data_IF_748013363967
#
_entry.id   IF_748013363967
#
_cell.length_a   1.000
_cell.length_b   1.000
_cell.length_c   1.000
_cell.angle_alpha   90.00
_cell.angle_beta   90.00
_cell.angle_gamma   90.00
#
_symmetry.space_group_name_H-M   'P 1'
#
loop_
_entity.id
_entity.type
_entity.pdbx_description
1 polymer ?
#
# COMPACT_ATOMS: atom_id res chain seq x y z
N UNK A 1 26.50 21.01 13.03
CA UNK A 1 26.02 21.77 11.63
C UNK A 1 26.12 23.05 11.83
N UNK A 2 26.98 23.57 10.69
CA UNK A 2 26.89 25.11 11.06
C UNK A 2 25.79 26.21 10.99
N UNK A 3 26.19 27.40 11.04
CA UNK A 3 25.15 28.17 11.19
C UNK A 3 23.80 28.38 9.90
N UNK A 4 24.68 28.23 8.64
CA UNK A 4 24.31 28.23 7.50
C UNK A 4 23.65 26.95 7.51
N UNK A 5 23.83 25.86 7.71
CA UNK A 5 23.02 24.52 7.59
C UNK A 5 21.91 24.81 8.53
N UNK A 6 21.35 25.10 9.63
CA UNK A 6 20.62 25.90 10.55
C UNK A 6 19.78 26.50 10.15
N UNK A 7 20.10 27.83 9.32
CA UNK A 7 19.55 28.57 8.89
C UNK A 7 18.64 27.89 7.25
N UNK A 8 19.39 27.32 6.42
CA UNK A 8 18.42 26.61 5.88
C UNK A 8 17.74 25.67 5.86
N UNK A 9 17.85 25.37 7.27
CA UNK A 9 16.50 23.95 7.68
C UNK A 9 15.47 25.01 8.01
N UNK A 10 15.76 25.78 8.77
CA UNK A 10 14.73 26.57 9.26
C UNK A 10 13.91 27.43 8.15
N UNK A 11 14.02 27.69 6.98
CA UNK A 11 13.79 28.45 5.57
C UNK A 11 13.16 27.34 4.81
N UNK A 12 13.20 26.07 5.21
CA UNK A 12 12.66 25.00 4.49
C UNK A 12 11.83 24.43 5.36
N UNK A 13 11.52 24.58 6.58
CA UNK A 13 10.29 24.63 7.44
C UNK A 13 9.07 25.85 7.92
N UNK A 14 9.75 27.17 7.22
CA UNK A 14 8.95 27.78 7.19
C UNK A 14 7.97 27.66 5.64
N UNK A 15 8.48 26.80 5.17
CA UNK A 15 6.89 26.88 3.89
C UNK A 15 6.35 25.52 4.57
N UNK A 16 4.84 25.61 4.34
CA UNK A 16 3.64 24.76 4.82
C UNK A 16 3.62 23.50 3.90
N UNK A 17 4.23 23.41 2.43
CA UNK A 17 4.44 21.77 2.23
C UNK A 17 5.58 21.00 2.91
N UNK A 18 6.33 21.62 3.37
CA UNK A 18 7.51 21.40 3.18
C UNK A 18 7.57 20.22 5.09
N UNK A 19 6.72 21.39 5.68
CA UNK A 19 6.56 20.86 7.02
C UNK A 19 5.61 19.50 7.15
N UNK A 20 4.25 20.18 5.86
CA UNK A 20 3.15 18.57 5.75
C UNK A 20 3.45 18.20 5.40
N UNK A 21 4.25 17.60 4.07
CA UNK A 21 5.16 16.23 4.12
C UNK A 21 5.68 15.67 4.82
N UNK A 22 6.54 16.46 5.77
CA UNK A 22 7.42 15.90 6.54
C UNK A 22 6.69 15.37 7.97
N UNK A 23 5.65 16.03 8.55
CA UNK A 23 4.63 14.98 8.93
C UNK A 23 3.89 13.81 8.80
N UNK A 24 3.55 14.36 7.25
CA UNK A 24 2.84 12.86 6.91
C UNK A 24 4.05 12.09 5.71
N UNK A 25 5.33 12.02 6.65
CA UNK A 25 6.25 10.88 5.65
C UNK A 25 5.59 9.32 5.88
N UNK A 26 4.88 9.16 6.27
CA UNK A 26 4.31 7.72 6.58
C UNK A 26 2.77 7.77 6.11
N UNK A 27 2.65 6.64 5.62
CA UNK A 27 1.35 6.35 5.31
C UNK A 27 0.30 5.43 6.14
N UNK A 28 0.94 5.62 7.55
CA UNK A 28 0.01 4.98 8.78
C UNK A 28 -0.68 6.20 9.50
N UNK A 29 -1.77 5.41 9.94
CA UNK A 29 -2.76 6.11 10.20
C UNK A 29 -3.21 6.17 11.59
N UNK A 30 -2.12 5.10 12.32
CA UNK A 30 -1.71 4.91 13.39
C UNK A 30 -0.86 5.36 13.84
N UNK A 31 0.46 5.85 13.30
CA UNK A 31 1.20 7.01 13.66
C UNK A 31 0.73 8.20 13.73
N UNK A 32 0.96 8.82 15.06
CA UNK A 32 0.71 10.44 14.85
C UNK A 32 2.41 11.03 15.14
N UNK A 33 2.61 12.00 14.10
CA UNK A 33 3.81 12.83 13.81
C UNK A 33 3.74 14.11 14.26
N UNK A 34 4.55 14.42 15.32
CA UNK A 34 5.06 15.75 15.61
C UNK A 34 6.21 16.85 15.28
N UNK A 35 6.14 17.81 14.72
CA UNK A 35 7.34 18.39 14.47
C UNK A 35 6.90 19.74 14.86
N UNK A 36 7.96 20.16 15.69
CA UNK A 36 8.48 21.51 16.77
C UNK A 36 9.73 22.04 15.85
N UNK A 37 9.10 23.39 15.41
CA UNK A 37 10.33 24.72 14.37
C UNK A 37 9.86 26.00 15.82
N UNK A 38 11.02 26.78 14.88
CA UNK A 38 10.58 27.78 15.60
C UNK A 38 9.71 28.87 14.55
N UNK A 39 8.97 28.10 13.91
CA UNK A 39 7.92 29.07 13.24
C UNK A 39 6.85 28.13 13.75
N UNK A 40 6.52 27.01 14.76
CA UNK A 40 5.44 26.86 15.26
C UNK A 40 5.33 25.06 15.32
N UNK A 41 3.76 24.24 15.62
CA UNK A 41 4.61 22.72 15.98
C UNK A 41 2.95 22.11 14.78
N UNK A 42 3.93 21.35 14.11
CA UNK A 42 2.90 20.72 13.22
C UNK A 42 2.74 19.38 13.88
N UNK A 43 1.85 18.45 12.99
CA UNK A 43 0.99 17.79 13.48
C UNK A 43 0.39 16.93 11.90
N UNK A 44 0.45 15.45 12.11
CA UNK A 44 -0.20 14.75 10.77
C UNK A 44 -1.84 14.77 10.90
N UNK A 45 -2.29 14.77 12.21
CA UNK A 45 -3.69 15.50 12.86
C UNK A 45 -4.10 16.73 11.96
N UNK A 46 -3.13 17.53 11.49
CA UNK A 46 -3.49 18.97 11.11
C UNK A 46 -4.00 19.31 9.74
N UNK A 47 -4.51 17.86 8.95
CA UNK A 47 -4.61 17.87 7.58
C UNK A 47 -5.91 16.75 7.82
N UNK A 48 -6.77 17.04 6.69
CA UNK A 48 -7.70 16.18 6.63
C UNK A 48 -7.34 15.10 5.53
N UNK A 49 -8.10 13.61 5.48
CA UNK A 49 -7.94 13.66 4.29
C UNK A 49 -8.51 13.74 2.68
N UNK A 50 -7.73 13.26 2.05
CA UNK A 50 -7.88 14.11 0.96
C UNK A 50 -9.51 13.33 0.21
N UNK A 51 -10.00 12.87 0.74
CA UNK A 51 -11.41 12.83 0.51
C UNK A 51 -12.66 13.81 1.08
N UNK A 52 -12.09 14.71 1.70
CA UNK A 52 -12.45 15.62 2.49
C UNK A 52 -12.32 17.32 2.00
N UNK A 53 -11.16 17.17 0.84
CA UNK A 53 -10.09 18.00 0.29
C UNK A 53 -11.54 19.19 -0.60
N UNK A 54 -11.47 20.01 -0.55
CA UNK A 54 -12.82 20.61 -1.38
C UNK A 54 -14.04 20.06 -2.25
N UNK A 55 -14.76 19.07 -1.36
CA UNK A 55 -15.79 18.19 -1.43
C UNK A 55 -16.57 18.65 -3.17
N UNK A 56 -17.08 20.14 -2.97
CA UNK A 56 -17.88 20.99 -4.05
C UNK A 56 -17.04 21.13 -4.78
N UNK A 57 -16.17 20.51 -5.24
CA UNK A 57 -15.47 20.95 -6.35
C UNK A 57 -14.44 19.59 -7.16
N UNK A 58 -14.74 18.37 -6.32
CA UNK A 58 -14.60 16.78 -6.68
C UNK A 58 -15.30 16.67 -7.92
N UNK A 59 -14.58 16.18 -9.19
CA UNK A 59 -15.21 15.95 -10.29
C UNK A 59 -15.13 14.33 -10.48
N UNK A 60 -14.84 13.61 -9.72
CA UNK A 60 -14.34 12.28 -9.63
C UNK A 60 -13.34 11.68 -8.70
N UNK A 61 -13.90 10.49 -7.92
CA UNK A 61 -12.61 9.94 -7.20
C UNK A 61 -12.54 8.24 -8.12
N UNK A 62 -11.47 7.85 -7.90
CA UNK A 62 -10.86 6.90 -8.44
C UNK A 62 -10.09 6.16 -7.64
N UNK A 63 -10.89 4.93 -7.19
CA UNK A 63 -10.05 3.93 -6.76
C UNK A 63 -8.97 2.84 -7.68
N UNK A 64 -8.11 2.37 -7.33
CA UNK A 64 -7.25 0.96 -7.76
C UNK A 64 -7.05 0.07 -7.10
N UNK A 65 -6.91 -1.09 -7.05
CA UNK A 65 -5.89 -2.52 -6.59
C UNK A 65 -5.33 -2.83 -7.22
N UNK A 66 -4.33 -3.52 -7.10
CA UNK A 66 -3.39 -4.78 -7.99
C UNK A 66 -4.13 -5.97 -7.40
N UNK A 67 -4.93 -6.32 -6.49
CA UNK A 67 -5.73 -7.43 -5.99
C UNK A 67 -6.67 -7.27 -6.86
N UNK A 68 -7.46 -7.09 -6.94
CA UNK A 68 -9.31 -6.87 -7.76
C UNK A 68 -8.37 -6.54 -9.22
N UNK A 69 -7.33 -5.92 -9.82
CA UNK A 69 -6.98 -5.15 -11.22
C UNK A 69 -7.97 -4.33 -11.39
N UNK A 70 -8.47 -3.40 -10.74
CA UNK A 70 -10.00 -2.96 -11.35
C UNK A 70 -9.43 -1.27 -11.45
N UNK A 71 -10.28 -0.26 -11.77
CA UNK A 71 -10.02 0.88 -11.76
C UNK A 71 -11.30 1.54 -11.58
N UNK A 72 -11.88 1.52 -10.60
CA UNK A 72 -13.31 2.04 -10.12
C UNK A 72 -13.30 3.80 -10.41
N UNK A 73 -14.02 4.11 -10.54
CA UNK A 73 -14.38 5.97 -11.17
C UNK A 73 -15.99 6.07 -10.30
N UNK A 74 -15.94 6.96 -9.44
CA UNK A 74 -17.14 7.27 -8.46
C UNK A 74 -17.10 8.41 -8.75
N UNK A 75 -18.47 9.20 -8.77
CA UNK A 75 -18.59 9.97 -9.01
C UNK A 75 -20.09 10.59 -8.49
N UNK A 76 -20.38 12.12 -7.45
CA UNK A 76 -21.74 12.42 -6.57
C UNK A 76 -21.85 10.96 -5.87
N UNK A 77 -21.06 10.23 -4.87
CA UNK A 77 -21.23 9.21 -4.31
C UNK A 77 -22.11 8.10 -5.04
N UNK A 78 -21.53 7.76 -6.12
CA UNK A 78 -21.99 6.41 -6.69
C UNK A 78 -21.05 6.06 -7.66
N UNK A 79 -20.56 4.71 -7.44
CA UNK A 79 -19.87 4.05 -8.46
C UNK A 79 -20.24 4.01 -10.13
N UNK A 80 -20.04 5.02 -10.95
CA UNK A 80 -20.44 4.87 -12.76
C UNK A 80 -19.51 4.47 -13.50
N UNK A 81 -18.13 3.93 -13.05
CA UNK A 81 -17.41 2.96 -14.03
C UNK A 81 -16.74 2.21 -13.21
N UNK A 82 -16.20 1.22 -14.12
CA UNK A 82 -15.49 0.04 -13.71
C UNK A 82 -14.62 -0.42 -15.02
N UNK A 83 -13.54 -0.69 -14.85
CA UNK A 83 -12.25 -0.91 -15.94
C UNK A 83 -11.29 -1.59 -15.35
N UNK A 84 -11.02 -2.65 -16.30
CA UNK A 84 -9.70 -3.79 -15.83
C UNK A 84 -8.47 -3.07 -16.04
N UNK A 85 -7.53 -3.19 -15.31
CA UNK A 85 -6.31 -2.58 -15.66
C UNK A 85 -4.89 -3.63 -14.96
N UNK A 86 -4.15 -3.99 -15.43
CA UNK A 86 -3.25 -5.33 -14.85
C UNK A 86 -1.84 -4.39 -15.00
N UNK A 87 -1.08 -4.75 -13.53
CA UNK A 87 0.42 -4.40 -13.20
C UNK A 87 1.18 -5.81 -14.44
N UNK A 88 2.19 -5.19 -14.73
CA UNK A 88 3.26 -5.88 -15.71
C UNK A 88 3.69 -7.03 -14.79
N UNK A 89 3.78 -6.87 -13.54
CA UNK A 89 4.34 -8.31 -12.76
C UNK A 89 4.13 -8.40 -11.17
N UNK A 90 4.24 -9.47 -10.46
CA UNK A 90 3.79 -9.74 -9.13
C UNK A 90 4.79 -9.87 -8.22
N UNK A 91 5.92 -8.84 -8.76
CA UNK A 91 7.46 -8.52 -7.53
C UNK A 91 6.63 -7.24 -6.81
N UNK A 92 5.44 -6.52 -7.44
CA UNK A 92 5.11 -5.04 -6.44
C UNK A 92 3.58 -5.20 -6.72
N UNK A 93 2.86 -4.81 -5.65
CA UNK A 93 1.61 -4.03 -5.76
C UNK A 93 1.62 -2.60 -5.74
N UNK A 94 0.43 -2.27 -6.34
CA UNK A 94 -0.09 -0.98 -6.21
C UNK A 94 -1.54 -1.16 -6.27
N UNK A 95 -1.84 0.13 -5.04
CA UNK A 95 -3.12 0.73 -4.56
C UNK A 95 -3.00 2.22 -4.75
N UNK A 96 -4.16 3.10 -5.27
CA UNK A 96 -4.20 3.95 -5.55
C UNK A 96 -6.19 4.16 -4.83
N UNK A 97 -5.76 5.64 -4.08
CA UNK A 97 -6.99 6.15 -3.89
C UNK A 97 -6.78 7.92 -4.41
N UNK A 98 -7.29 8.15 -5.28
CA UNK A 98 -7.61 9.94 -6.14
C UNK A 98 -8.59 10.43 -6.24
N UNK A 99 -8.70 12.16 -5.81
CA UNK A 99 -9.72 12.43 -6.24
C UNK A 99 -9.61 13.76 -7.16
N UNK A 100 -9.94 13.94 -8.12
CA UNK A 100 -9.87 14.42 -9.25
C UNK A 100 -11.22 15.34 -9.68
N UNK A 101 -10.55 17.10 -9.99
CA UNK A 101 -11.28 18.23 -9.58
C UNK A 101 -11.44 18.60 -10.95
N UNK A 102 -12.11 19.52 -10.95
CA UNK A 102 -12.51 20.45 -11.64
C UNK A 102 -12.71 21.77 -11.26
N UNK A 103 -11.41 22.42 -10.99
CA UNK A 103 -11.80 24.02 -10.52
C UNK A 103 -12.40 25.09 -11.34
N UNK A 104 -12.60 26.42 -10.94
CA UNK A 104 -12.88 27.26 -11.08
C UNK A 104 -11.54 28.05 -10.73
N UNK A 105 -11.50 29.61 -11.44
CA UNK A 105 -10.55 30.39 -10.88
C UNK A 105 -10.56 30.42 -8.86
N UNK A 106 -9.33 30.14 -8.55
CA UNK A 106 -9.54 29.87 -7.20
C UNK A 106 -9.59 28.60 -6.28
N UNK A 107 -9.61 27.93 -6.82
CA UNK A 107 -10.77 26.73 -5.88
C UNK A 107 -9.31 25.67 -6.25
N UNK A 108 -8.51 26.07 -6.88
CA UNK A 108 -6.97 24.97 -5.85
C UNK A 108 -6.71 25.74 -4.53
N UNK A 109 -6.65 26.88 -4.46
CA UNK A 109 -6.56 27.22 -2.60
C UNK A 109 -7.43 26.47 -1.86
N UNK A 110 -8.63 25.66 -1.89
CA UNK A 110 -9.11 25.19 -1.21
C UNK A 110 -8.22 23.68 -0.85
N UNK A 111 -7.19 23.56 -2.01
CA UNK A 111 -6.81 22.41 -1.53
C UNK A 111 -5.48 21.87 -0.31
N UNK A 112 -4.99 21.35 0.73
CA UNK A 112 -4.39 21.43 1.24
C UNK A 112 -2.58 21.58 0.54
N UNK A 113 -1.93 22.54 1.03
CA UNK A 113 -0.58 22.49 0.33
C UNK A 113 0.59 21.26 0.77
N UNK A 114 0.10 20.00 1.34
CA UNK A 114 0.35 18.84 1.56
C UNK A 114 0.26 18.22 0.07
N UNK A 115 -0.61 18.34 -1.07
CA UNK A 115 -0.13 17.89 -2.57
C UNK A 115 0.22 19.00 -3.29
N UNK A 116 0.78 20.17 -2.54
CA UNK A 116 1.33 21.02 -3.74
C UNK A 116 2.98 20.38 -4.47
N UNK A 117 3.08 20.66 -5.63
CA UNK A 117 4.73 20.03 -5.79
C UNK A 117 6.08 21.13 -5.64
N UNK A 118 6.90 21.34 -5.30
CA UNK A 118 8.00 21.74 -4.69
C UNK A 118 8.27 22.66 -5.98
N UNK A 119 8.95 22.33 -7.19
CA UNK A 119 8.99 22.95 -8.40
C UNK A 119 7.84 23.83 -8.75
N UNK A 120 6.93 23.56 -8.49
CA UNK A 120 5.72 24.52 -9.51
C UNK A 120 4.30 24.59 -9.37
N UNK A 121 4.43 24.29 -7.26
CA UNK A 121 2.85 24.19 -6.85
C UNK A 121 1.75 24.11 -7.45
N UNK A 122 2.10 22.47 -8.56
CA UNK A 122 1.01 22.21 -9.53
C UNK A 122 0.21 20.59 -8.19
N UNK A 123 -0.60 20.53 -8.17
CA UNK A 123 -1.14 19.80 -7.59
C UNK A 123 -0.66 18.64 -8.01
N UNK A 124 -0.53 17.77 -7.17
CA UNK A 124 -0.08 15.82 -7.15
C UNK A 124 -0.02 15.15 -6.15
N UNK A 125 -0.91 13.76 -6.85
CA UNK A 125 -0.84 12.81 -5.56
C UNK A 125 0.61 12.66 -5.19
N UNK A 126 0.66 11.95 -3.85
CA UNK A 126 1.91 11.55 -3.06
C UNK A 126 1.74 10.38 -3.36
N UNK A 127 2.91 10.28 -3.54
CA UNK A 127 3.94 8.45 -4.09
C UNK A 127 3.97 7.95 -2.30
N UNK A 128 3.37 7.13 -2.19
CA UNK A 128 4.59 6.42 -1.01
C UNK A 128 5.12 4.81 -1.60
N UNK A 129 6.17 4.42 -1.56
CA UNK A 129 6.63 3.32 -1.23
C UNK A 129 7.21 2.34 0.10
N UNK A 130 6.61 0.97 0.01
CA UNK A 130 6.43 0.61 1.59
C UNK A 130 6.05 1.67 2.31
N UNK A 131 4.96 2.35 2.14
CA UNK A 131 4.40 3.30 3.09
C UNK A 131 5.57 4.20 3.44
N UNK A 132 6.64 4.76 2.88
CA UNK A 132 7.51 5.98 3.05
C UNK A 132 6.89 6.71 1.53
N UNK A 133 6.94 8.19 2.04
CA UNK A 133 6.47 9.28 1.42
C UNK A 133 7.98 9.30 0.39
N UNK A 134 7.47 9.20 -1.02
CA UNK A 134 8.44 9.13 -1.88
C UNK A 134 8.48 10.34 -2.71
N UNK A 135 9.18 11.13 -2.13
CA UNK A 135 9.05 12.76 -3.14
C UNK A 135 9.59 12.68 -4.36
N UNK A 136 8.73 12.39 -5.45
CA UNK A 136 9.34 12.02 -6.96
C UNK A 136 8.05 12.20 -7.90
N UNK A 137 7.93 13.49 -8.30
CA UNK A 137 6.61 13.96 -9.19
C UNK A 137 6.87 13.62 -10.25
N UNK A 138 7.83 12.91 -10.87
CA UNK A 138 8.21 12.58 -12.03
C UNK A 138 7.24 11.04 -12.31
N UNK A 139 7.40 10.47 -11.25
CA UNK A 139 6.63 8.85 -11.89
C UNK A 139 5.34 8.73 -11.92
N UNK A 140 4.80 9.86 -11.14
CA UNK A 140 2.99 9.54 -11.02
C UNK A 140 3.11 11.35 -11.56
N UNK A 141 3.07 11.82 -12.65
CA UNK A 141 2.98 12.86 -13.17
C UNK A 141 1.50 13.18 -13.38
N UNK A 142 0.85 14.27 -12.90
CA UNK A 142 -0.55 14.60 -12.93
C UNK A 142 -0.81 15.32 -14.51
N UNK A 143 0.33 16.06 -15.06
CA UNK A 143 0.66 16.98 -16.03
C UNK A 143 0.75 15.56 -17.58
N UNK A 144 0.95 14.80 -17.39
CA UNK A 144 1.54 13.56 -18.28
C UNK A 144 0.91 13.79 -19.83
N UNK A 145 -0.64 14.05 -19.79
CA UNK A 145 -1.43 14.67 -20.91
C UNK A 145 -1.25 16.19 -21.34
N UNK A 146 -1.01 16.75 -20.28
CA UNK A 146 -0.91 18.55 -20.82
C UNK A 146 -0.17 18.94 -22.48
N UNK A 147 0.89 18.53 -22.93
CA UNK A 147 1.46 18.56 -24.02
C UNK A 147 1.23 17.96 -25.10
N UNK A 148 0.52 16.81 -25.01
CA UNK A 148 0.11 15.55 -26.08
C UNK A 148 -1.01 15.64 -26.06
N UNK A 149 -2.55 15.72 -25.26
CA UNK A 149 -3.74 16.08 -25.64
C UNK A 149 -4.48 16.52 -24.53
N UNK A 150 -4.52 18.03 -24.73
CA UNK A 150 -4.93 18.85 -23.60
C UNK A 150 -6.81 18.35 -22.95
N UNK A 151 -6.75 17.57 -24.44
CA UNK A 151 -8.73 17.48 -24.21
C UNK A 151 -8.85 16.24 -23.37
N UNK A 152 -7.48 15.40 -23.52
CA UNK A 152 -7.39 14.11 -22.45
C UNK A 152 -6.90 14.40 -21.31
N UNK A 153 -6.75 15.79 -20.83
CA UNK A 153 -5.96 15.84 -19.40
C UNK A 153 -6.80 16.29 -18.17
N UNK A 154 -6.36 15.54 -17.06
CA UNK A 154 -7.37 15.69 -15.74
C UNK A 154 -6.52 15.96 -14.95
N UNK A 155 -5.20 17.24 -14.71
CA UNK A 155 -4.12 17.55 -13.93
C UNK A 155 -4.69 18.13 -12.56
N UNK A 156 -5.80 18.52 -12.09
CA UNK A 156 -6.28 18.38 -11.00
C UNK A 156 -6.76 17.41 -10.43
N UNK A 157 -5.66 16.74 -9.78
CA UNK A 157 -5.70 15.37 -8.78
C UNK A 157 -4.64 15.44 -7.59
N UNK A 158 -5.55 14.91 -6.76
CA UNK A 158 -4.62 14.50 -5.32
C UNK A 158 -4.82 13.21 -5.15
N UNK A 159 -4.44 12.95 -3.76
CA UNK A 159 -4.18 11.33 -3.25
C UNK A 159 -3.05 10.91 -3.07
N UNK A 160 -3.76 9.41 -2.86
CA UNK A 160 -2.83 8.67 -2.42
C UNK A 160 -2.41 7.53 -3.54
N UNK A 161 -1.29 7.33 -3.93
CA UNK A 161 -0.39 6.19 -4.70
C UNK A 161 0.45 5.12 -4.11
N UNK A 162 0.16 4.12 -3.32
CA UNK A 162 0.85 3.34 -3.06
C UNK A 162 1.75 2.09 -3.68
N UNK A 163 2.76 1.97 -3.68
CA UNK A 163 3.80 0.73 -4.13
C UNK A 163 4.11 0.15 -2.73
N UNK A 164 3.79 -1.36 -3.07
CA UNK A 164 4.54 -1.84 -1.92
C UNK A 164 5.37 -3.11 -2.55
N UNK A 165 6.43 -3.60 -2.00
CA UNK A 165 7.24 -4.14 -2.76
C UNK A 165 8.37 -4.93 -1.84
N UNK A 166 8.55 -5.98 -1.19
CA UNK A 166 9.48 -6.80 -0.64
C UNK A 166 10.57 -7.55 -1.58
N UNK A 167 10.62 -6.99 -2.77
CA UNK A 167 12.08 -7.59 -3.72
C UNK A 167 12.81 -7.15 -3.50
N UNK A 168 14.14 -7.80 -2.88
CA UNK A 168 15.47 -6.98 -3.00
C UNK A 168 16.24 -6.28 -4.20
N UNK A 169 15.26 -6.16 -5.20
CA UNK A 169 15.93 -4.86 -6.53
C UNK A 169 15.21 -3.88 -5.89
N UNK A 170 14.22 -3.65 -5.10
CA UNK A 170 13.91 -2.08 -5.14
C UNK A 170 14.98 -1.68 -4.15
N UNK A 171 15.80 -0.68 -4.91
CA UNK A 171 16.72 0.33 -4.30
C UNK A 171 16.41 1.56 -4.56
N UNK A 172 17.58 2.83 -3.32
CA UNK A 172 17.06 4.26 -3.78
C UNK A 172 18.67 4.58 -4.05
N UNK A 173 18.55 5.55 -4.62
CA UNK A 173 19.96 6.29 -4.46
C UNK A 173 20.06 7.33 -3.24
N UNK A 174 21.67 7.62 -2.69
CA UNK A 174 22.01 7.93 -1.77
C UNK A 174 20.82 8.69 -1.30
N UNK A 175 20.23 10.45 -1.55
CA UNK A 175 19.48 10.76 -1.07
C UNK A 175 18.09 10.74 -0.95
N UNK A 176 17.54 9.30 -1.38
CA UNK A 176 16.64 8.17 -1.57
C UNK A 176 15.58 9.60 -2.11
N UNK A 177 15.57 10.25 -3.34
CA UNK A 177 15.10 11.05 -3.89
C UNK A 177 14.27 9.97 -5.40
N UNK A 178 15.32 9.36 -5.70
CA UNK A 178 15.11 7.97 -7.09
C UNK A 178 15.27 6.76 -6.64
N UNK A 179 14.43 6.09 -7.48
CA UNK A 179 15.00 4.54 -7.60
C UNK A 179 16.07 4.38 -7.96
N UNK A 180 17.44 3.58 -7.72
CA UNK A 180 18.04 3.21 -8.49
C UNK A 180 17.57 2.33 -9.49
N UNK A 181 18.12 2.91 -11.15
CA UNK A 181 17.42 2.00 -12.25
C UNK A 181 17.76 0.41 -12.72
N UNK A 182 16.62 -0.59 -12.32
CA UNK A 182 16.84 -1.52 -12.45
C UNK A 182 15.37 -2.12 -13.43
N UNK A 183 15.36 -3.55 -13.37
CA UNK A 183 14.29 -4.05 -14.48
C UNK A 183 12.63 -3.73 -13.51
N UNK A 184 13.01 -4.15 -11.83
CA UNK A 184 11.99 -3.54 -11.51
C UNK A 184 11.01 -2.36 -11.31
N UNK A 185 12.16 -1.43 -11.10
CA UNK A 185 11.63 0.23 -10.91
C UNK A 185 11.41 0.88 -12.41
N UNK A 186 11.76 0.02 -13.23
CA UNK A 186 11.20 0.55 -14.58
C UNK A 186 10.17 -0.07 -14.63
N UNK A 187 9.98 -1.05 -14.84
CA UNK A 187 8.25 -1.77 -14.37
C UNK A 187 7.00 -1.05 -13.50
N UNK A 188 7.64 -0.56 -12.33
CA UNK A 188 6.89 0.38 -11.61
C UNK A 188 6.35 1.60 -12.39
N UNK A 189 7.80 2.08 -12.61
CA UNK A 189 7.45 3.28 -13.41
C UNK A 189 6.80 3.56 -14.66
N UNK A 190 6.49 2.52 -15.59
CA UNK A 190 5.76 2.01 -16.52
C UNK A 190 4.32 2.00 -16.30
N UNK A 191 4.20 0.78 -15.21
CA UNK A 191 3.08 0.48 -14.86
C UNK A 191 2.25 1.85 -14.24
N UNK A 192 2.77 2.69 -13.49
CA UNK A 192 2.28 3.99 -12.86
C UNK A 192 1.80 4.98 -13.39
N UNK A 193 2.89 5.14 -14.66
CA UNK A 193 2.57 6.05 -16.04
C UNK A 193 1.19 5.56 -16.72
N UNK A 194 1.25 4.06 -17.28
CA UNK A 194 0.47 3.55 -17.98
C UNK A 194 -1.35 3.82 -17.17
N UNK A 195 -0.97 3.75 -15.87
CA UNK A 195 -2.09 3.61 -14.43
C UNK A 195 -2.93 4.61 -14.93
N UNK A 196 -2.01 6.16 -14.99
CA UNK A 196 -2.59 7.59 -14.63
C UNK A 196 -2.82 8.11 -16.07
N UNK A 197 -2.37 7.38 -17.20
CA UNK A 197 -2.81 7.84 -18.59
C UNK A 197 -4.17 6.91 -18.61
N UNK A 198 -4.52 5.65 -18.33
CA UNK A 198 -5.98 5.58 -18.37
C UNK A 198 -6.71 5.79 -17.51
N UNK A 199 -6.32 6.59 -16.17
CA UNK A 199 -7.39 7.56 -15.22
C UNK A 199 -7.62 8.39 -15.69
N UNK A 200 -6.77 9.45 -16.44
CA UNK A 200 -6.94 10.73 -17.34
C UNK A 200 -7.75 10.29 -18.51
N UNK A 201 -7.59 9.47 -19.41
CA UNK A 201 -8.41 8.89 -20.32
C UNK A 201 -9.69 8.75 -20.28
N UNK A 202 -10.44 7.65 -18.93
CA UNK A 202 -11.24 7.94 -18.51
C UNK A 202 -12.17 9.24 -18.11
N UNK A 203 -11.54 9.88 -17.22
CA UNK A 203 -12.15 11.25 -16.28
C UNK A 203 -12.33 11.65 -17.52
N UNK A 204 -11.44 12.19 -18.32
CA UNK A 204 -11.65 13.41 -19.58
C UNK A 204 -12.94 12.74 -20.42
N UNK A 205 -13.27 10.98 -20.56
CA UNK A 205 -14.58 10.45 -21.53
C UNK A 205 -15.66 11.23 -21.08
N UNK A 206 -15.28 10.93 -19.60
CA UNK A 206 -17.03 10.77 -18.79
C UNK A 206 -16.95 12.55 -18.97
N UNK A 207 -16.55 13.29 -18.64
CA UNK A 207 -16.25 14.83 -18.99
C UNK A 207 -17.09 15.47 -20.36
N UNK A 208 -16.36 14.43 -21.24
CA UNK A 208 -16.75 14.77 -22.18
C UNK A 208 -17.90 14.47 -22.58
N UNK A 209 -18.59 13.22 -22.20
CA UNK A 209 -20.13 12.88 -22.39
C UNK A 209 -21.18 13.50 -21.56
N UNK A 210 -21.15 14.31 -20.03
CA UNK A 210 -21.34 15.05 -19.62
C UNK A 210 -22.23 16.30 -20.09
N UNK A 211 -21.37 16.96 -21.52
CA UNK A 211 -22.00 18.17 -21.39
C UNK A 211 -23.11 17.95 -22.81
N UNK A 212 -24.15 18.33 -21.65
CA UNK A 212 -25.43 18.93 -22.65
C UNK A 212 -25.47 20.24 -23.42
N UNK A 213 -26.43 20.65 -23.95
CA UNK A 213 -26.50 21.87 -24.72
C UNK A 213 -26.15 23.67 -23.68
N UNK A 214 -26.11 23.02 -22.06
CA UNK A 214 -25.63 24.11 -21.71
C UNK A 214 -23.96 23.38 -20.70
N UNK A 215 -23.06 24.15 -21.32
CA UNK A 215 -21.65 23.53 -20.82
C UNK A 215 -21.35 23.73 -19.57
N UNK A 216 -22.18 23.17 -18.39
CA UNK A 216 -21.67 23.67 -16.78
C UNK A 216 -20.93 21.68 -16.83
N UNK A 217 -19.75 21.77 -16.01
CA UNK A 217 -19.77 20.32 -15.52
C UNK A 217 -19.80 20.53 -13.95
N UNK A 218 -20.45 19.67 -13.99
CA UNK A 218 -21.43 19.20 -12.42
C UNK A 218 -20.06 18.53 -11.77
N UNK A 219 -19.78 19.26 -10.05
CA UNK A 219 -19.35 18.63 -9.14
C UNK A 219 -19.91 18.82 -8.07
N UNK A 220 -19.29 17.95 -6.69
CA UNK A 220 -19.64 17.78 -5.73
C UNK A 220 -18.80 16.18 -5.20
N UNK A 221 -19.20 15.95 -3.87
CA UNK A 221 -18.34 14.79 -3.29
C UNK A 221 -18.51 13.40 -4.09
N UNK A 222 -17.23 13.41 -4.82
CA UNK A 222 -17.32 12.49 -5.49
C UNK A 222 -17.83 10.87 -5.13
N UNK A 223 -17.18 10.50 -3.63
CA UNK A 223 -17.59 9.29 -3.43
C UNK A 223 -18.23 9.54 -1.33
N UNK A 224 -19.22 8.88 -1.28
CA UNK A 224 -19.65 8.95 0.12
C UNK A 224 -18.98 7.93 0.74
N UNK A 225 -18.86 8.03 2.30
CA UNK A 225 -18.22 7.32 2.83
C UNK A 225 -18.85 6.33 3.51
N UNK A 226 -20.26 6.02 2.97
CA UNK A 226 -20.76 4.73 2.86
C UNK A 226 -21.04 3.56 1.94
N UNK A 227 -20.07 4.16 0.64
CA UNK A 227 -19.65 3.19 -0.94
C UNK A 227 -18.58 2.01 -0.08
N UNK A 228 -17.77 2.87 1.13
CA UNK A 228 -16.99 1.53 1.45
C UNK A 228 -18.16 0.41 2.11
N UNK A 229 -19.22 0.36 2.07
CA UNK A 229 -19.84 -0.31 2.65
C UNK A 229 -20.75 -1.18 1.75
N UNK A 230 -20.33 -0.85 0.25
CA UNK A 230 -20.62 -1.90 -0.75
C UNK A 230 -19.49 -3.19 -0.75
N UNK A 231 -20.19 -3.80 -0.02
CA UNK A 231 -19.68 -5.25 0.38
C UNK A 231 -19.27 -6.13 -0.94
N UNK A 232 -18.18 -5.82 -1.17
CA UNK A 232 -17.75 -7.13 -2.23
C UNK A 232 -17.59 -8.24 -0.66
N UNK A 233 -18.26 -8.87 -0.26
CA UNK A 233 -17.85 -9.93 0.23
C UNK A 233 -16.32 -11.15 -0.15
N UNK A 234 -15.93 -10.33 -0.27
CA UNK A 234 -14.39 -11.21 0.09
C UNK A 234 -13.37 -11.00 0.70
N UNK A 235 -12.83 -11.22 1.78
CA UNK A 235 -12.58 -10.19 2.69
C UNK A 235 -10.83 -9.78 2.29
N UNK A 236 -10.91 -8.83 2.01
CA UNK A 236 -9.60 -7.46 2.45
C UNK A 236 -9.55 -7.31 3.48
N UNK A 237 -10.18 -8.33 5.20
CA UNK A 237 -9.64 -8.36 6.68
C UNK A 237 -8.57 -9.15 6.02
N UNK A 238 -7.45 -7.83 5.95
CA UNK A 238 -6.02 -8.67 6.39
C UNK A 238 -5.98 -9.80 7.75
N UNK A 239 -5.89 -10.56 7.30
CA UNK A 239 -5.94 -11.68 8.19
C UNK A 239 -4.39 -12.07 8.32
N UNK A 240 -4.17 -12.24 9.55
CA UNK A 240 -2.84 -12.44 9.88
C UNK A 240 -2.53 -13.73 9.23
N UNK A 241 -1.21 -13.61 8.66
CA UNK A 241 -0.67 -15.18 8.16
C UNK A 241 -0.41 -15.98 9.26
N UNK A 242 -1.07 -17.37 9.44
CA UNK A 242 -0.71 -18.18 10.75
C UNK A 242 -0.68 -19.61 10.41
N UNK A 243 -0.13 -19.86 11.43
CA UNK A 243 -0.33 -21.79 11.09
C UNK A 243 -0.83 -22.18 12.13
N UNK A 244 -2.19 -23.00 12.14
CA UNK A 244 -2.98 -23.22 12.89
C UNK A 244 -2.78 -24.84 13.50
N UNK A 245 -2.31 -24.94 14.15
CA UNK A 245 -2.08 -26.70 14.99
C UNK A 245 -3.32 -27.27 15.53
N UNK A 246 -3.52 -28.40 15.63
CA UNK A 246 -4.40 -28.95 15.99
C UNK A 246 -4.29 -28.92 17.65
N UNK A 247 -5.55 -29.07 18.59
CA UNK A 247 -5.72 -28.63 20.02
C UNK A 247 -4.95 -30.20 20.41
N UNK A 248 -4.00 -30.48 21.30
CA UNK A 248 -2.91 -30.98 21.81
C UNK A 248 -1.40 -30.79 21.00
N UNK A 249 -0.92 -30.22 21.46
CA UNK A 249 0.43 -29.95 21.61
C UNK A 249 1.43 -30.33 22.12
N UNK A 250 1.22 -30.92 23.23
CA UNK A 250 1.69 -32.57 24.28
C UNK A 250 1.70 -33.60 23.71
N UNK A 251 2.25 -34.13 23.08
CA UNK A 251 2.22 -35.71 22.56
C UNK A 251 3.37 -36.77 23.12
N UNK A 252 3.05 -37.82 23.51
CA UNK A 252 3.28 -38.48 24.26
C UNK A 252 3.47 -40.21 23.63
N UNK A 253 4.77 -40.26 23.29
CA UNK A 253 5.50 -41.31 22.43
C UNK A 253 6.16 -42.65 23.54
N UNK A 254 5.72 -43.58 23.31
CA UNK A 254 6.54 -44.99 24.11
C UNK A 254 7.49 -45.18 23.05
N UNK A 255 8.70 -45.72 23.77
CA UNK A 255 9.92 -46.07 22.77
C UNK A 255 10.23 -47.82 22.85
N UNK A 256 10.23 -48.28 21.61
CA UNK A 256 10.89 -47.47 20.32
C UNK A 256 10.14 -46.62 19.79
N UNK A 257 9.94 -45.34 19.04
CA UNK A 257 8.68 -45.07 18.84
C UNK A 257 8.14 -44.94 17.31
N UNK A 258 7.45 -44.99 16.46
CA UNK A 258 7.34 -45.00 15.04
C UNK A 258 7.67 -43.63 14.29
N UNK A 259 8.63 -43.57 13.56
CA UNK A 259 8.39 -42.30 12.62
C UNK A 259 6.90 -41.27 12.54
N UNK A 260 7.63 -40.14 12.78
CA UNK A 260 6.43 -39.03 13.52
C UNK A 260 6.47 -38.34 12.11
N UNK A 261 5.32 -38.10 11.89
CA UNK A 261 5.24 -37.05 10.69
C UNK A 261 4.32 -35.80 11.08
N UNK A 262 5.20 -34.84 10.78
CA UNK A 262 4.81 -33.36 11.59
C UNK A 262 3.62 -32.82 10.69
N UNK A 263 3.42 -32.94 9.45
CA UNK A 263 2.28 -32.62 9.06
C UNK A 263 0.44 -33.22 9.41
N UNK A 264 0.84 -33.66 10.43
CA UNK A 264 -0.44 -34.32 11.30
C UNK A 264 -0.52 -33.30 12.16
N UNK A 265 0.13 -32.51 12.76
CA UNK A 265 -0.11 -31.41 13.68
C UNK A 265 -0.62 -30.47 13.07
N UNK A 266 -0.48 -30.25 12.39
CA UNK A 266 -0.85 -28.97 11.10
C UNK A 266 -2.46 -29.03 11.20
N UNK A 267 -3.24 -28.33 11.55
CA UNK A 267 -4.84 -27.94 11.07
C UNK A 267 -4.95 -27.28 9.79
N UNK A 268 -3.96 -25.71 9.90
CA UNK A 268 -4.11 -25.54 8.55
C UNK A 268 -2.68 -24.23 8.59
N UNK A 269 -2.36 -24.02 7.49
CA UNK A 269 -1.40 -22.47 6.96
C UNK A 269 -1.97 -21.78 5.94
N UNK A 270 -2.31 -20.91 6.75
CA UNK A 270 -2.73 -19.51 5.43
C UNK A 270 -2.34 -17.96 5.23
N UNK A 271 -1.88 -18.05 4.36
CA UNK A 271 -1.41 -16.43 3.98
C UNK A 271 -2.10 -15.56 4.15
N UNK A 272 -1.61 -14.72 4.20
CA UNK A 272 -2.15 -13.18 4.32
C UNK A 272 -3.34 -12.64 3.35
N UNK A 273 -3.51 -13.70 2.13
CA UNK A 273 -4.50 -12.98 1.30
C UNK A 273 -5.83 -14.53 1.59
N UNK A 274 -5.28 -15.19 2.62
CA UNK A 274 -6.52 -16.07 2.89
C UNK A 274 -6.48 -17.69 2.12
N UNK A 275 -5.09 -17.92 1.40
CA UNK A 275 -4.77 -19.09 0.38
C UNK A 275 -4.19 -19.93 1.41
N UNK A 276 -4.99 -20.90 1.37
CA UNK A 276 -4.18 -22.08 2.04
C UNK A 276 -2.94 -22.67 1.74
N UNK A 277 -2.00 -22.45 2.02
CA UNK A 277 -0.15 -22.86 1.98
C UNK A 277 -0.26 -24.62 2.45
N UNK A 278 0.33 -25.32 0.98
CA UNK A 278 0.63 -26.66 0.94
C UNK A 278 1.59 -27.05 2.37
N UNK A 279 1.29 -27.95 2.98
CA UNK A 279 2.19 -28.21 3.96
C UNK A 279 3.90 -28.75 3.89
N UNK A 280 3.81 -28.98 2.47
CA UNK A 280 5.10 -29.15 1.97
C UNK A 280 6.23 -28.20 1.80
N UNK A 281 5.43 -27.02 1.60
CA UNK A 281 6.20 -25.62 1.39
C UNK A 281 6.78 -24.64 2.96
N UNK A 282 6.10 -25.26 4.00
CA UNK A 282 6.53 -25.17 4.93
C UNK A 282 7.88 -25.51 5.44
N UNK A 283 8.79 -24.74 6.54
CA UNK A 283 9.92 -25.24 7.28
C UNK A 283 9.72 -25.65 8.60
N UNK A 284 10.60 -26.52 9.14
CA UNK A 284 10.35 -27.35 10.09
C UNK A 284 12.14 -27.08 11.21
N UNK A 285 11.99 -26.50 12.18
CA UNK A 285 13.04 -26.62 12.87
C UNK A 285 12.98 -27.08 13.99
N UNK A 286 13.96 -28.10 14.73
CA UNK A 286 14.43 -28.29 15.95
C UNK A 286 15.68 -27.74 16.23
N UNK A 287 15.61 -27.51 17.94
CA UNK A 287 17.02 -26.41 18.12
C UNK A 287 17.57 -25.59 17.26
N UNK A 288 16.24 -24.81 16.56
CA UNK A 288 17.12 -23.49 15.71
C UNK A 288 17.72 -24.74 14.27
N UNK A 289 18.02 -25.39 14.13
CA UNK A 289 18.54 -26.34 12.86
C UNK A 289 16.85 -26.78 12.01
N UNK A 290 17.30 -26.97 10.67
CA UNK A 290 16.21 -26.91 9.72
C UNK A 290 16.23 -28.65 9.81
N UNK A 291 14.85 -29.02 9.63
CA UNK A 291 14.45 -30.97 9.72
C UNK A 291 13.88 -31.33 9.04
N UNK A 292 13.73 -32.31 8.49
CA UNK A 292 12.76 -32.90 7.45
C UNK A 292 11.35 -32.94 8.03
N UNK A 293 9.93 -33.00 7.22
CA UNK A 293 9.17 -33.14 7.67
C UNK A 293 8.53 -34.30 8.42
N UNK A 294 9.24 -35.35 8.22
CA UNK A 294 9.19 -36.40 9.30
C UNK A 294 10.28 -36.69 9.87
N UNK A 295 10.13 -36.89 11.61
CA UNK A 295 10.91 -37.07 12.56
C UNK A 295 11.65 -38.34 12.66
N UNK A 296 12.68 -38.80 12.64
CA UNK A 296 12.85 -40.46 12.66
C UNK A 296 12.48 -41.43 14.15
N UNK A 297 12.58 -42.31 14.21
CA UNK A 297 12.21 -42.97 15.42
C UNK A 297 13.07 -42.78 16.65
N UNK A 298 12.73 -42.60 17.87
CA UNK A 298 13.93 -42.54 18.59
C UNK A 298 13.66 -43.90 20.01
N UNK A 299 14.58 -44.23 20.16
CA UNK A 299 14.91 -44.89 21.08
C UNK A 299 14.98 -44.60 22.45
N UNK A 300 15.53 -43.54 22.98
CA UNK A 300 15.57 -43.08 24.05
C UNK A 300 14.47 -41.94 24.38
N UNK A 301 14.49 -41.85 26.16
CA UNK A 301 13.23 -41.07 26.36
C UNK A 301 14.32 -39.63 26.27
N UNK A 302 13.08 -38.53 25.82
CA UNK A 302 13.75 -36.83 24.80
C UNK A 302 13.01 -36.53 25.13
N UNK A 303 12.78 -34.83 24.63
CA UNK A 303 12.43 -34.02 24.64
C UNK A 303 12.43 -32.88 23.36
N UNK A 304 11.70 -33.23 22.38
CA UNK A 304 11.52 -32.63 21.24
C UNK A 304 10.71 -31.28 20.83
N UNK A 305 11.10 -30.06 20.73
CA UNK A 305 10.71 -28.35 20.61
C UNK A 305 11.08 -28.60 19.25
N UNK A 306 10.12 -28.49 18.14
CA UNK A 306 9.99 -28.00 16.64
C UNK A 306 9.06 -26.46 16.71
N UNK A 307 9.47 -26.18 15.54
CA UNK A 307 9.05 -24.96 14.81
C UNK A 307 8.62 -24.59 13.73
N UNK A 308 7.48 -24.34 13.27
CA UNK A 308 6.82 -24.26 11.83
C UNK A 308 7.14 -22.78 11.70
N UNK A 309 7.47 -22.52 10.20
CA UNK A 309 7.95 -21.48 9.75
C UNK A 309 7.53 -21.56 8.36
N UNK A 310 6.72 -20.05 7.53
CA UNK A 310 6.99 -19.82 6.23
C UNK A 310 6.64 -18.11 6.17
N UNK A 311 6.99 -17.78 4.95
CA UNK A 311 7.58 -16.22 4.62
C UNK A 311 5.92 -15.85 3.77
N UNK A 312 5.40 -15.15 4.74
CA UNK A 312 4.08 -14.25 3.86
C UNK A 312 5.11 -13.28 2.88
N UNK A 313 4.26 -12.80 1.94
CA UNK A 313 4.62 -11.80 1.20
C UNK A 313 3.96 -10.32 1.68
N UNK A 314 3.16 -10.13 2.97
CA UNK A 314 2.46 -8.75 3.50
C UNK A 314 3.13 -9.10 4.60
N UNK A 315 3.11 -9.74 5.38
CA UNK A 315 3.70 -9.76 6.65
C UNK A 315 4.78 -10.61 6.83
N UNK A 316 5.25 -10.86 6.76
CA UNK A 316 7.09 -11.42 6.92
C UNK A 316 6.79 -12.40 7.52
N UNK A 317 7.39 -12.91 8.45
CA UNK A 317 8.11 -14.20 9.15
C UNK A 317 6.65 -14.92 9.82
N UNK A 318 6.31 -15.67 9.44
CA UNK A 318 5.42 -16.29 10.39
C UNK A 318 5.93 -17.54 11.01
N UNK A 319 5.99 -17.86 12.07
CA UNK A 319 6.64 -18.68 12.94
C UNK A 319 5.45 -18.98 13.89
N UNK A 320 5.50 -20.39 14.13
CA UNK A 320 4.61 -20.81 15.37
C UNK A 320 5.18 -22.04 15.91
N UNK A 321 5.32 -22.30 17.50
CA UNK A 321 6.10 -23.16 17.59
C UNK A 321 5.41 -24.50 18.10
N UNK A 322 5.42 -25.40 17.03
CA UNK A 322 4.80 -26.80 17.29
C UNK A 322 5.48 -27.54 17.84
N UNK A 323 4.74 -27.68 18.96
CA UNK A 323 4.49 -28.94 19.98
C UNK A 323 5.83 -29.41 20.46
N UNK A 324 5.66 -30.27 21.59
CA UNK A 324 6.63 -30.67 22.28
C UNK A 324 5.95 -32.13 22.70
N UNK A 325 7.25 -33.27 21.71
CA UNK A 325 7.11 -34.52 21.57
C UNK A 325 7.97 -34.74 22.86
N UNK A 326 7.38 -35.51 24.15
CA UNK A 326 8.00 -36.70 24.80
C UNK A 326 7.89 -37.80 25.00
N UNK A 327 9.47 -38.60 24.64
CA UNK A 327 9.35 -39.72 24.47
C UNK A 327 9.39 -40.39 26.46
N UNK A 328 8.81 -41.62 26.18
CA UNK A 328 8.68 -42.03 27.69
C UNK A 328 8.51 -43.84 27.42
N UNK A 329 9.21 -45.04 28.60
CA UNK A 329 9.55 -45.69 28.68
C UNK A 329 8.12 -47.05 28.55
#
# INVERSE_FOLDING_TARGET
MNENDLEALNSYFQEKKNTAKTVNAFYDKTLEISLETNSGCYKTTDFNEHLDEAEDLQFCAVRYSSSSSKILIYRLGSLVKTCDFKISSRNYSVDLDLNIYHFNSGGKKKISELFYREPDEALSPLLFINDNLFNNFTIFDSNINRAKRSAESMPQMIGYVRVYSSNKDLDFNSDRTNFVENELTRKIKNDLMNLNRKIQEIASSLKAQGKSEDAIVITGKARSDTEDIVDHKEEDILSAAKINLKNNLERRYQIPSSQIDLKKFISSAIDSYGEPIPFDKLNYFEAGKNILPILSSVDIECVKNIKISFLDSRTGLVIENGFVAQTYL
#
